data_IF_978450166017
#
_entry.id   IF_978450166017
#
_cell.length_a   1.000
_cell.length_b   1.000
_cell.length_c   1.000
_cell.angle_alpha   90.00
_cell.angle_beta   90.00
_cell.angle_gamma   90.00
#
_symmetry.space_group_name_H-M   'P 1'
#
loop_
_entity.id
_entity.type
_entity.pdbx_description
1 polymer ?
#
# COMPACT_ATOMS: atom_id res chain seq x y z
N UNK A 1 -19.08 26.56 -2.69
CA UNK A 1 -18.61 24.78 -2.08
C UNK A 1 -17.65 24.55 -2.91
N UNK A 2 -16.72 23.88 -2.02
CA UNK A 2 -15.29 23.30 -2.62
C UNK A 2 -16.16 21.68 -2.73
N UNK A 3 -15.46 20.86 -4.24
CA UNK A 3 -15.77 19.89 -4.27
C UNK A 3 -14.49 19.32 -3.74
N UNK A 4 -14.55 17.92 -3.31
CA UNK A 4 -13.27 16.76 -3.26
C UNK A 4 -13.99 15.64 -3.94
N UNK A 5 -12.68 15.18 -4.50
CA UNK A 5 -13.01 14.08 -5.43
C UNK A 5 -11.78 12.63 -5.05
N UNK A 6 -11.79 11.40 -5.08
CA UNK A 6 -10.98 10.28 -5.45
C UNK A 6 -10.64 9.88 -6.16
N UNK A 7 -9.74 9.43 -6.88
CA UNK A 7 -9.32 8.69 -7.85
C UNK A 7 -8.02 7.74 -7.29
N UNK A 8 -8.41 6.63 -7.54
CA UNK A 8 -6.93 5.60 -7.52
C UNK A 8 -7.14 4.60 -8.48
N UNK A 9 -5.67 3.77 -8.11
CA UNK A 9 -5.30 2.52 -9.15
C UNK A 9 -5.00 1.52 -8.23
N UNK A 10 -4.88 0.04 -8.37
CA UNK A 10 -4.39 -0.69 -7.73
C UNK A 10 -4.41 -1.53 -8.89
N UNK A 11 -3.54 -3.14 -8.01
CA UNK A 11 -3.76 -4.51 -8.86
C UNK A 11 -4.23 -5.17 -8.38
N UNK A 12 -5.28 -6.38 -8.68
CA UNK A 12 -5.21 -7.59 -7.93
C UNK A 12 -4.11 -8.40 -8.58
N UNK A 13 -3.85 -9.41 -7.79
CA UNK A 13 -2.54 -10.21 -7.46
C UNK A 13 -2.69 -11.91 -7.39
N UNK A 14 -2.79 -12.33 -8.73
CA UNK A 14 -2.84 -13.85 -8.78
C UNK A 14 -1.99 -14.88 -8.56
N UNK A 15 -2.23 -15.94 -7.88
CA UNK A 15 -1.11 -17.07 -8.10
C UNK A 15 -1.15 -17.76 -9.19
N UNK A 16 -0.12 -18.79 -9.12
CA UNK A 16 -0.30 -19.56 -10.58
C UNK A 16 -1.00 -20.12 -11.26
N UNK A 17 -1.20 -19.47 -12.58
CA UNK A 17 -2.80 -20.19 -13.41
C UNK A 17 -3.76 -19.61 -12.97
N UNK A 18 -3.84 -18.29 -12.06
CA UNK A 18 -5.05 -17.77 -11.65
C UNK A 18 -4.93 -16.77 -12.69
N UNK A 19 -6.39 -15.62 -12.43
CA UNK A 19 -6.65 -14.53 -13.02
C UNK A 19 -7.85 -14.15 -12.82
N UNK A 20 -8.23 -13.08 -14.12
CA UNK A 20 -9.80 -12.44 -13.69
C UNK A 20 -10.78 -13.34 -14.39
N UNK A 21 -11.29 -14.17 -13.46
CA UNK A 21 -12.85 -14.65 -13.42
C UNK A 21 -13.97 -13.97 -13.68
N UNK A 22 -15.42 -14.72 -14.29
CA UNK A 22 -16.29 -14.00 -14.32
C UNK A 22 -17.11 -13.38 -12.37
N UNK A 23 -16.13 -14.07 -11.64
CA UNK A 23 -16.77 -13.96 -10.27
C UNK A 23 -15.60 -12.81 -10.24
N UNK A 24 -14.27 -12.69 -10.08
CA UNK A 24 -13.77 -11.61 -9.67
C UNK A 24 -14.12 -10.08 -10.56
N UNK A 25 -14.58 -10.42 -12.11
CA UNK A 25 -14.91 -9.08 -12.51
C UNK A 25 -16.51 -8.68 -11.74
N UNK A 26 -16.87 -9.61 -11.22
CA UNK A 26 -18.28 -8.82 -10.84
C UNK A 26 -17.98 -8.50 -9.45
N UNK A 27 -17.42 -9.25 -8.17
CA UNK A 27 -17.05 -8.27 -7.03
C UNK A 27 -16.54 -6.87 -7.61
N UNK A 28 -15.41 -7.26 -8.39
CA UNK A 28 -14.49 -5.53 -8.55
C UNK A 28 -15.46 -4.68 -9.51
N UNK A 29 -16.16 -4.66 -10.04
CA UNK A 29 -16.79 -4.47 -11.31
C UNK A 29 -17.07 -2.86 -10.86
N UNK A 30 -17.46 -2.33 -9.62
CA UNK A 30 -17.58 -1.20 -9.11
C UNK A 30 -15.77 -0.19 -8.89
N UNK A 31 -14.76 -1.34 -9.35
CA UNK A 31 -13.60 -0.43 -9.90
C UNK A 31 -12.90 -0.45 -11.11
N UNK A 32 -13.84 -1.65 -12.12
CA UNK A 32 -12.93 -1.23 -13.64
C UNK A 32 -11.98 -2.53 -13.51
N UNK A 33 -12.23 -3.27 -13.65
CA UNK A 33 -11.28 -4.31 -14.29
C UNK A 33 -10.84 -4.47 -15.51
N UNK A 34 -9.29 -4.16 -15.90
CA UNK A 34 -8.73 -4.58 -16.51
C UNK A 34 -7.27 -5.57 -16.63
N UNK A 35 -7.76 -6.04 -18.00
CA UNK A 35 -6.99 -7.50 -17.90
C UNK A 35 -5.78 -7.32 -18.94
N UNK A 36 -5.72 -6.44 -19.24
CA UNK A 36 -4.14 -5.89 -20.32
C UNK A 36 -2.92 -6.13 -19.75
N UNK A 37 -2.87 -6.01 -18.14
CA UNK A 37 -1.59 -5.98 -17.21
C UNK A 37 -1.28 -8.09 -17.54
N UNK A 38 -0.13 -7.78 -16.46
CA UNK A 38 0.97 -9.17 -17.00
C UNK A 38 0.09 -10.75 -16.30
N UNK A 39 0.16 -11.73 -16.77
CA UNK A 39 -0.70 -12.89 -17.12
C UNK A 39 -1.24 -13.01 -15.57
N UNK A 40 -0.39 -12.47 -14.13
CA UNK A 40 -0.72 -13.09 -12.75
C UNK A 40 -1.03 -11.41 -12.24
N UNK A 41 -1.58 -10.85 -13.32
CA UNK A 41 -1.84 -9.07 -12.16
C UNK A 41 -3.64 -8.89 -13.32
N UNK A 42 -4.06 -8.11 -12.29
CA UNK A 42 -5.10 -7.23 -13.05
C UNK A 42 -5.29 -5.91 -12.56
N UNK A 43 -5.28 -4.81 -13.42
CA UNK A 43 -5.75 -3.27 -12.96
C UNK A 43 -7.03 -3.32 -13.00
N UNK A 44 -6.98 -2.67 -11.37
CA UNK A 44 -8.24 -1.96 -10.77
C UNK A 44 -8.39 -0.31 -10.85
N UNK A 45 -9.44 0.47 -11.16
CA UNK A 45 -9.48 1.72 -10.86
C UNK A 45 -10.17 2.16 -10.69
N UNK A 46 -10.29 3.48 -9.78
CA UNK A 46 -11.84 4.29 -9.39
C UNK A 46 -11.60 5.84 -10.10
N UNK A 47 -12.21 6.67 -10.71
CA UNK A 47 -12.65 8.26 -11.08
C UNK A 47 -13.56 8.37 -10.56
N UNK A 48 -13.09 9.45 -9.98
CA UNK A 48 -14.60 10.77 -8.83
C UNK A 48 -15.70 10.47 -9.50
N UNK A 49 -15.79 10.82 -10.87
CA UNK A 49 -17.07 10.82 -11.92
C UNK A 49 -17.67 9.80 -13.00
N UNK A 50 -16.40 8.96 -12.60
CA UNK A 50 -16.81 7.41 -13.66
C UNK A 50 -17.17 6.52 -13.10
N UNK A 51 -17.03 6.21 -11.79
CA UNK A 51 -17.04 4.85 -11.08
C UNK A 51 -18.36 5.25 -9.81
N UNK A 52 -19.14 3.82 -9.97
CA UNK A 52 -19.97 4.10 -8.75
C UNK A 52 -18.95 2.43 -8.04
N UNK A 53 -18.43 3.15 -7.31
CA UNK A 53 -17.80 2.55 -5.75
C UNK A 53 -19.04 1.98 -4.90
N UNK A 54 -19.98 2.09 -4.79
CA UNK A 54 -21.49 1.96 -3.66
C UNK A 54 -21.64 -0.13 -3.89
N UNK A 55 -22.03 -0.51 -2.88
CA UNK A 55 -22.33 -1.78 -2.86
C UNK A 55 -23.78 -2.11 -3.48
N UNK A 56 -24.68 -1.05 -4.14
CA UNK A 56 -25.79 -1.22 -4.56
C UNK A 56 -24.65 -1.95 -6.32
N UNK A 57 -23.92 -1.44 -6.23
CA UNK A 57 -23.05 -1.29 -8.14
C UNK A 57 -22.75 -3.04 -8.02
N UNK A 58 -22.09 -3.46 -7.07
CA UNK A 58 -21.40 -4.68 -6.54
C UNK A 58 -22.61 -5.46 -5.99
N UNK A 59 -23.86 -5.21 -5.66
CA UNK A 59 -24.53 -6.10 -5.96
C UNK A 59 -25.51 -6.10 -7.04
N UNK A 60 -25.89 -5.47 -8.19
CA UNK A 60 -26.32 -5.69 -9.30
C UNK A 60 -25.31 -6.61 -10.05
N UNK A 61 -23.96 -6.01 -10.11
CA UNK A 61 -23.03 -7.09 -11.31
C UNK A 61 -23.03 -8.27 -10.13
N UNK A 62 -23.39 -8.75 -8.98
CA UNK A 62 -23.09 -9.76 -8.73
C UNK A 62 -24.61 -10.92 -8.73
N UNK A 63 -25.78 -10.41 -8.88
CA UNK A 63 -27.28 -11.11 -9.57
C UNK A 63 -26.76 -11.17 -10.89
N UNK A 64 -26.15 -10.41 -11.89
CA UNK A 64 -25.83 -10.62 -13.34
C UNK A 64 -25.19 -11.66 -13.40
N UNK A 65 -24.19 -12.26 -12.27
CA UNK A 65 -23.54 -13.40 -12.60
C UNK A 65 -24.42 -14.24 -11.90
N UNK A 66 -24.92 -14.03 -11.21
CA UNK A 66 -25.74 -15.33 -10.63
C UNK A 66 -26.88 -16.14 -11.60
N UNK A 67 -27.39 -14.79 -12.05
CA UNK A 67 -28.75 -15.22 -13.59
C UNK A 67 -27.50 -16.06 -14.80
N UNK A 68 -26.10 -15.64 -14.88
CA UNK A 68 -25.47 -16.01 -15.48
C UNK A 68 -24.82 -18.03 -14.91
N UNK A 69 -24.82 -18.17 -14.29
CA UNK A 69 -24.94 -19.35 -13.42
C UNK A 69 -26.36 -20.38 -13.02
N UNK A 70 -27.23 -19.78 -13.78
CA UNK A 70 -28.26 -20.36 -13.46
C UNK A 70 -29.31 -20.51 -12.18
N UNK A 71 -28.56 -19.34 -11.07
CA UNK A 71 -29.02 -19.22 -9.63
C UNK A 71 -30.23 -18.59 -9.96
N UNK A 72 -31.13 -18.92 -9.49
CA UNK A 72 -32.17 -18.41 -9.45
C UNK A 72 -32.59 -17.24 -8.32
N UNK A 73 -33.01 -16.14 -8.37
CA UNK A 73 -32.98 -15.25 -7.22
C UNK A 73 -34.38 -14.44 -6.88
N UNK A 74 -34.84 -13.99 -6.39
CA UNK A 74 -36.22 -13.08 -5.87
C UNK A 74 -35.54 -12.05 -6.42
N UNK A 75 -36.94 -11.41 -7.23
CA UNK A 75 -36.64 -9.67 -7.60
C UNK A 75 -36.26 -8.45 -6.62
N UNK A 76 -36.71 -9.19 -5.37
CA UNK A 76 -35.94 -7.90 -4.32
C UNK A 76 -35.02 -8.43 -3.29
N UNK A 77 -34.13 -9.33 -3.73
CA UNK A 77 -33.23 -10.10 -3.29
C UNK A 77 -32.07 -9.07 -2.45
N UNK A 78 -32.08 -9.29 -1.19
CA UNK A 78 -31.42 -8.76 -0.78
C UNK A 78 -29.60 -9.20 -1.09
N UNK A 79 -28.99 -8.50 -0.56
CA UNK A 79 -27.01 -8.48 -1.13
C UNK A 79 -26.99 -10.14 -0.23
N UNK A 80 -27.32 -10.22 1.14
CA UNK A 80 -27.04 -11.68 2.07
C UNK A 80 -27.70 -12.55 0.74
N UNK A 81 -29.08 -12.50 0.36
CA UNK A 81 -29.06 -13.43 -0.29
C UNK A 81 -28.50 -13.79 -1.24
N UNK A 82 -27.82 -12.93 -1.99
CA UNK A 82 -27.37 -13.01 -3.54
C UNK A 82 -25.92 -13.53 -2.94
N UNK A 83 -25.71 -13.08 -2.18
CA UNK A 83 -24.30 -14.01 -1.43
C UNK A 83 -24.79 -15.20 -0.90
N UNK A 84 -25.39 -15.67 -0.01
CA UNK A 84 -25.41 -16.77 -0.21
C UNK A 84 -25.93 -17.94 -0.88
N UNK A 85 -26.57 -17.16 -1.72
CA UNK A 85 -26.96 -18.21 -2.98
C UNK A 85 -25.95 -18.37 -3.84
N UNK A 86 -25.04 -17.74 -4.42
CA UNK A 86 -23.44 -18.14 -4.96
C UNK A 86 -22.39 -18.92 -3.94
N UNK A 87 -22.98 -18.35 -3.07
CA UNK A 87 -21.51 -19.40 -1.70
C UNK A 87 -22.00 -21.14 -1.92
N UNK A 88 -23.36 -21.30 -2.08
CA UNK A 88 -23.86 -22.48 -1.77
C UNK A 88 -24.06 -23.24 -3.44
N UNK A 89 -23.73 -22.43 -4.42
CA UNK A 89 -23.92 -23.09 -5.50
C UNK A 89 -22.14 -23.36 -5.97
N UNK A 90 -21.35 -22.69 -5.47
CA UNK A 90 -20.04 -22.86 -5.04
C UNK A 90 -19.57 -23.69 -4.10
N UNK A 91 -20.72 -24.30 -3.11
CA UNK A 91 -20.41 -25.52 -2.33
C UNK A 91 -19.81 -25.05 -1.02
N UNK A 92 -19.53 -23.51 -0.67
CA UNK A 92 -19.57 -23.11 0.47
C UNK A 92 -19.98 -23.81 1.94
N UNK A 93 -19.30 -24.38 2.83
CA UNK A 93 -19.69 -25.03 4.03
C UNK A 93 -19.14 -24.50 5.40
N UNK A 94 -18.21 -23.54 5.67
CA UNK A 94 -17.54 -23.40 6.81
C UNK A 94 -18.75 -21.90 7.45
N UNK A 95 -19.16 -22.57 8.70
CA UNK A 95 -20.14 -21.87 8.84
C UNK A 95 -19.68 -20.13 9.50
N UNK A 96 -18.38 -19.87 8.85
CA UNK A 96 -17.79 -18.50 9.01
C UNK A 96 -18.25 -17.59 7.91
N UNK A 97 -18.53 -17.86 7.13
CA UNK A 97 -18.97 -17.59 5.84
C UNK A 97 -20.32 -17.15 6.32
N UNK A 98 -21.50 -17.94 6.73
CA UNK A 98 -22.68 -17.00 7.14
C UNK A 98 -22.26 -15.59 8.21
N UNK A 99 -21.36 -15.82 9.08
CA UNK A 99 -21.28 -14.53 9.79
C UNK A 99 -20.74 -13.49 9.04
N UNK A 100 -19.88 -14.13 8.27
CA UNK A 100 -19.14 -12.77 6.79
C UNK A 100 -20.39 -12.35 6.53
N UNK A 101 -21.19 -12.88 5.87
CA UNK A 101 -22.31 -12.58 4.82
C UNK A 101 -23.44 -11.19 5.82
N UNK A 102 -23.71 -12.07 7.00
CA UNK A 102 -24.13 -11.13 8.07
C UNK A 102 -23.93 -9.44 8.48
N UNK A 103 -21.83 -9.32 8.49
CA UNK A 103 -21.48 -8.38 9.38
C UNK A 103 -21.58 -7.61 7.72
N UNK A 104 -21.20 -8.07 6.62
CA UNK A 104 -20.82 -7.17 5.63
C UNK A 104 -22.44 -6.66 4.57
N UNK A 105 -23.45 -7.28 4.91
CA UNK A 105 -25.08 -6.90 4.45
C UNK A 105 -25.01 -5.68 5.89
N UNK A 106 -24.65 -6.20 6.78
CA UNK A 106 -25.11 -4.59 7.81
C UNK A 106 -24.16 -3.25 7.29
N UNK A 107 -23.25 -3.72 7.02
CA UNK A 107 -22.05 -2.27 6.72
C UNK A 107 -22.55 -1.98 5.26
N UNK A 108 -22.94 -2.86 4.22
CA UNK A 108 -23.65 -2.16 2.85
C UNK A 108 -24.99 -1.71 3.12
N UNK A 109 -25.79 -1.96 3.81
CA UNK A 109 -26.36 -1.13 4.68
C UNK A 109 -27.78 -0.64 3.58
N UNK A 110 -28.21 -0.06 2.88
CA UNK A 110 -29.60 0.02 1.82
C UNK A 110 -28.78 0.10 0.79
N UNK A 111 -27.03 -0.11 0.54
CA UNK A 111 -26.28 -0.28 -0.74
C UNK A 111 -25.95 1.26 -0.95
N UNK A 112 -26.59 2.11 -0.42
CA UNK A 112 -25.51 3.56 -0.33
C UNK A 112 -24.43 4.06 -0.17
N UNK A 113 -23.67 3.09 0.73
CA UNK A 113 -22.33 2.85 0.86
C UNK A 113 -21.34 2.55 0.11
N UNK A 114 -20.10 2.95 0.32
CA UNK A 114 -19.09 2.58 -0.95
C UNK A 114 -18.78 1.29 -0.29
N UNK A 115 -18.26 0.43 -1.79
CA UNK A 115 -17.89 -0.91 -1.03
C UNK A 115 -16.33 -0.82 -1.08
N UNK A 116 -15.84 -0.34 0.28
CA UNK A 116 -14.16 -0.62 0.09
C UNK A 116 -13.54 -1.94 -0.09
N UNK A 117 -12.58 -1.55 -0.72
CA UNK A 117 -11.88 -2.64 -1.09
C UNK A 117 -11.38 -3.95 -0.62
N UNK A 118 -11.28 -3.67 0.74
CA UNK A 118 -11.00 -5.18 1.79
C UNK A 118 -11.75 -5.82 1.97
N UNK A 119 -13.28 -5.16 2.31
CA UNK A 119 -14.63 -6.43 2.10
C UNK A 119 -14.72 -7.26 0.86
N UNK A 120 -14.34 -6.36 -0.34
CA UNK A 120 -14.76 -7.00 -1.83
C UNK A 120 -13.53 -8.21 -1.81
N UNK A 121 -11.95 -8.05 -1.34
CA UNK A 121 -11.15 -8.55 -1.29
C UNK A 121 -11.03 -10.41 -0.76
N UNK A 122 -12.58 -9.94 0.28
CA UNK A 122 -12.55 -11.42 1.43
C UNK A 122 -13.93 -11.55 0.85
N UNK A 123 -14.78 -11.23 0.39
CA UNK A 123 -15.56 -11.39 -0.75
C UNK A 123 -15.03 -12.99 -1.75
N UNK A 124 -13.94 -12.40 -2.61
CA UNK A 124 -13.10 -13.10 -3.59
C UNK A 124 -12.60 -13.94 -2.56
N UNK A 125 -12.26 -14.22 -1.42
CA UNK A 125 -11.35 -15.44 -0.95
C UNK A 125 -12.57 -16.19 -0.87
N UNK A 126 -13.64 -16.00 -0.44
CA UNK A 126 -14.73 -16.67 -0.32
C UNK A 126 -15.25 -17.71 -1.46
N UNK A 127 -15.18 -16.88 -2.69
CA UNK A 127 -15.67 -17.24 -3.61
C UNK A 127 -14.96 -17.55 -4.90
N UNK A 128 -13.47 -18.61 -4.58
CA UNK A 128 -12.26 -18.39 -5.05
C UNK A 128 -13.01 -19.90 -6.05
N UNK A 129 -13.25 -19.50 -7.18
CA UNK A 129 -13.75 -20.46 -8.32
C UNK A 129 -12.37 -20.67 -9.19
N UNK A 130 -11.26 -20.83 -8.74
CA UNK A 130 -10.62 -20.99 -9.33
C UNK A 130 -9.79 -19.71 -9.92
N UNK A 131 -9.66 -18.90 -9.51
CA UNK A 131 -9.43 -17.53 -9.74
C UNK A 131 -7.97 -17.24 -8.67
N UNK A 132 -7.96 -17.68 -7.55
CA UNK A 132 -6.81 -17.67 -6.94
C UNK A 132 -6.04 -16.24 -6.58
N UNK A 133 -7.26 -15.44 -6.14
CA UNK A 133 -6.52 -14.06 -5.58
C UNK A 133 -5.79 -14.42 -4.63
N UNK A 134 -4.30 -13.61 -4.66
CA UNK A 134 -3.43 -13.53 -3.22
C UNK A 134 -3.22 -12.61 -2.41
N UNK A 135 -3.36 -11.22 -3.07
CA UNK A 135 -3.18 -10.18 -2.75
C UNK A 135 -4.14 -8.83 -3.68
N UNK A 136 -4.03 -7.81 -3.55
CA UNK A 136 -4.25 -6.71 -3.88
C UNK A 136 -3.40 -5.24 -3.41
N UNK A 137 -2.99 -4.51 -4.17
CA UNK A 137 -2.42 -3.32 -3.89
C UNK A 137 -3.20 -2.21 -4.41
N UNK A 138 -3.69 -1.15 -3.78
CA UNK A 138 -4.06 -0.05 -4.08
C UNK A 138 -3.47 1.19 -3.57
N UNK A 139 -3.36 2.41 -4.53
CA UNK A 139 -3.33 3.94 -4.05
C UNK A 139 -4.14 4.66 -4.83
N UNK A 140 -4.61 5.49 -3.81
CA UNK A 140 -5.56 6.45 -3.67
C UNK A 140 -5.51 8.28 -3.47
N UNK A 141 -5.99 8.95 -3.99
CA UNK A 141 -5.38 10.65 -3.42
C UNK A 141 -6.74 11.19 -3.94
N UNK A 142 -6.90 12.16 -2.97
CA UNK A 142 -7.80 12.93 -2.79
C UNK A 142 -7.05 13.93 -3.23
N UNK A 143 -8.44 14.69 -4.35
CA UNK A 143 -7.94 16.39 -5.06
C UNK A 143 -9.12 17.63 -4.98
N UNK A 144 -9.04 18.38 -4.99
CA UNK A 144 -10.06 19.45 -4.16
C UNK A 144 -9.96 20.21 -5.41
N UNK A 145 -10.97 21.07 -6.24
CA UNK A 145 -11.26 22.09 -6.77
C UNK A 145 -10.71 23.03 -6.78
N UNK A 146 -10.12 23.39 -5.05
CA UNK A 146 -9.94 24.82 -4.45
C UNK A 146 -8.74 24.47 -3.23
N UNK A 147 -7.98 25.59 -3.36
CA UNK A 147 -6.99 25.34 -2.54
C UNK A 147 -7.26 25.22 -1.24
N UNK A 148 -7.62 24.17 -0.71
CA UNK A 148 -8.18 24.03 1.10
C UNK A 148 -6.87 23.19 1.90
N UNK A 149 -6.41 23.82 3.35
CA UNK A 149 -6.01 23.19 4.00
C UNK A 149 -6.11 22.20 4.13
N UNK A 150 -4.94 20.75 4.13
CA UNK A 150 -5.35 18.85 4.21
C UNK A 150 -6.41 18.42 3.38
N UNK A 151 -6.59 18.88 2.17
CA UNK A 151 -7.25 18.30 1.02
C UNK A 151 -6.87 17.61 -0.03
N UNK A 152 -5.43 17.65 0.10
CA UNK A 152 -4.14 16.89 -1.30
C UNK A 152 -4.18 15.60 -0.48
N UNK A 153 -4.44 15.17 0.01
CA UNK A 153 -3.63 13.22 0.97
C UNK A 153 -3.80 12.82 0.14
N UNK A 154 -3.43 11.57 0.68
CA UNK A 154 -3.72 10.20 -0.53
C UNK A 154 -3.52 8.97 1.15
N UNK A 155 -3.92 7.59 0.38
CA UNK A 155 -3.64 6.32 0.66
C UNK A 155 -3.13 5.63 0.09
N UNK A 156 -2.30 4.67 0.18
CA UNK A 156 -1.72 3.27 0.16
C UNK A 156 -2.37 2.46 1.01
N UNK A 157 -2.58 1.19 -0.04
CA UNK A 157 -3.57 -0.42 0.25
C UNK A 157 -2.72 -1.10 -0.11
N UNK A 158 -2.36 -2.36 0.97
CA UNK A 158 -2.33 -3.75 0.08
C UNK A 158 -2.77 -4.73 1.18
N UNK A 159 -3.72 -5.57 0.64
CA UNK A 159 -3.88 -6.54 1.04
C UNK A 159 -3.69 -7.83 0.93
N UNK A 160 -3.64 -8.84 1.56
CA UNK A 160 -3.46 -10.27 1.33
C UNK A 160 -4.04 -11.35 2.23
N UNK A 161 -3.38 -12.85 2.45
CA UNK A 161 -4.16 -13.88 2.87
C UNK A 161 -3.42 -13.66 4.21
N UNK A 162 -1.89 -13.02 4.82
CA UNK A 162 -0.72 -12.61 5.62
C UNK A 162 -1.02 -11.00 6.09
N UNK A 163 -0.93 -9.96 5.09
CA UNK A 163 -0.83 -8.70 5.60
C UNK A 163 -2.04 -7.89 4.96
N UNK A 164 -2.32 -7.29 5.76
CA UNK A 164 -3.54 -5.82 5.70
C UNK A 164 -2.64 -4.97 6.20
N UNK A 165 -2.91 -4.30 5.61
CA UNK A 165 -2.07 -2.55 5.81
C UNK A 165 -2.63 -1.40 4.80
N UNK A 166 -2.67 -0.30 5.51
CA UNK A 166 -3.71 0.62 5.20
C UNK A 166 -2.49 2.51 5.70
N UNK A 167 -2.45 2.80 4.92
CA UNK A 167 -1.73 4.15 5.50
C UNK A 167 -2.27 5.62 4.68
N UNK A 168 -2.75 6.62 5.51
CA UNK A 168 -2.87 8.01 4.67
C UNK A 168 -1.61 8.85 4.99
N UNK A 169 -1.63 9.58 3.91
CA UNK A 169 -0.91 10.99 4.23
C UNK A 169 -0.71 11.57 5.66
N UNK A 170 -1.80 11.93 5.59
CA UNK A 170 -2.60 12.16 6.70
C UNK A 170 -1.67 12.14 8.04
N UNK A 171 -1.67 10.86 7.98
CA UNK A 171 -1.62 9.98 9.07
C UNK A 171 -0.14 10.13 9.70
N UNK A 172 0.89 10.01 8.44
CA UNK A 172 2.46 10.81 8.41
C UNK A 172 2.09 12.17 9.38
N UNK A 173 1.38 13.05 8.45
CA UNK A 173 1.87 14.71 9.07
C UNK A 173 1.03 14.82 10.60
N UNK A 174 -0.02 14.14 10.76
CA UNK A 174 -0.43 13.85 12.38
C UNK A 174 0.52 13.00 13.27
N UNK A 175 1.20 11.86 12.88
CA UNK A 175 2.41 11.85 13.35
C UNK A 175 4.03 12.41 13.90
N UNK A 176 4.36 13.07 12.87
CA UNK A 176 5.07 14.28 13.16
C UNK A 176 4.51 15.22 14.08
N UNK A 177 3.75 15.19 14.05
CA UNK A 177 3.23 17.04 14.49
C UNK A 177 3.53 16.36 16.43
N UNK A 178 2.43 14.99 16.67
CA UNK A 178 2.76 14.65 17.96
C UNK A 178 3.48 14.48 18.72
N UNK A 179 4.46 13.80 17.90
CA UNK A 179 6.27 12.86 18.15
C UNK A 179 7.12 14.56 18.88
N UNK A 180 6.86 15.49 17.50
CA UNK A 180 7.54 16.75 18.34
C UNK A 180 7.31 17.53 19.34
N UNK A 181 5.36 17.63 19.42
CA UNK A 181 4.87 18.23 20.60
C UNK A 181 5.50 17.39 21.63
N UNK A 182 5.57 16.06 21.87
CA UNK A 182 6.13 15.26 23.05
C UNK A 182 7.91 15.43 23.44
N UNK A 183 8.32 15.64 22.39
CA UNK A 183 9.89 16.04 22.86
C UNK A 183 10.38 17.23 22.76
N UNK A 184 9.39 18.38 22.10
CA UNK A 184 9.83 20.30 22.69
C UNK A 184 9.75 20.38 24.18
N UNK A 185 8.71 18.84 24.73
CA UNK A 185 8.08 19.18 26.19
C UNK A 185 9.65 18.48 26.88
N UNK A 186 10.10 17.67 26.15
CA UNK A 186 11.01 16.79 26.86
C UNK A 186 10.53 15.47 27.91
N UNK A 187 9.18 15.26 27.63
CA UNK A 187 8.19 14.16 27.75
C UNK A 187 8.77 13.06 27.01
N UNK A 188 9.91 12.09 27.05
CA UNK A 188 10.29 11.14 26.60
C UNK A 188 9.63 9.59 26.81
N UNK A 189 8.89 9.66 27.58
CA UNK A 189 7.58 8.93 28.66
C UNK A 189 6.75 8.77 26.95
N UNK A 190 5.96 9.97 26.53
CA UNK A 190 4.94 10.55 25.74
C UNK A 190 5.45 10.13 24.24
N UNK A 191 7.02 10.69 23.41
CA UNK A 191 7.08 10.70 22.90
C UNK A 191 7.47 9.53 22.26
N UNK A 192 8.31 7.98 23.22
CA UNK A 192 8.00 6.38 23.38
C UNK A 192 6.99 5.69 22.34
N UNK A 193 5.61 6.51 23.29
CA UNK A 193 4.64 5.93 23.13
C UNK A 193 3.89 5.73 22.10
N UNK A 194 4.80 7.12 21.66
CA UNK A 194 3.35 7.59 20.15
C UNK A 194 4.57 6.64 19.04
N UNK A 195 5.70 6.42 19.23
CA UNK A 195 6.72 5.15 18.37
C UNK A 195 5.81 3.82 18.72
N UNK A 196 5.57 3.49 19.75
CA UNK A 196 5.29 2.14 19.83
C UNK A 196 4.07 2.02 19.53
N UNK A 197 3.25 3.11 19.44
CA UNK A 197 1.72 2.96 18.94
C UNK A 197 1.50 2.89 17.78
N UNK A 198 2.91 3.67 16.71
CA UNK A 198 2.95 3.38 15.37
C UNK A 198 3.43 2.01 14.80
N UNK A 199 3.82 1.21 15.80
CA UNK A 199 5.32 0.07 15.63
C UNK A 199 3.62 -0.68 15.71
N UNK A 200 3.14 -1.06 16.82
CA UNK A 200 2.06 -1.69 16.97
C UNK A 200 0.58 -1.67 15.63
N UNK A 201 0.48 -0.57 15.62
CA UNK A 201 -0.29 -0.42 14.23
C UNK A 201 0.33 -1.28 12.90
N UNK A 202 1.51 -1.02 12.77
CA UNK A 202 2.55 -1.66 11.66
C UNK A 202 2.35 -3.39 11.84
N UNK A 203 2.21 -3.81 13.19
CA UNK A 203 2.64 -5.70 14.29
C UNK A 203 0.89 -5.55 13.28
N UNK A 204 0.20 -5.12 13.61
CA UNK A 204 -1.11 -5.46 13.85
C UNK A 204 -1.82 -5.55 12.03
N UNK A 205 -1.01 -5.11 11.39
CA UNK A 205 -1.06 -5.62 9.87
C UNK A 205 -1.17 -6.99 9.77
N UNK A 206 -0.47 -7.43 10.09
CA UNK A 206 0.04 -9.10 10.30
C UNK A 206 -1.56 -9.78 10.44
N UNK A 207 -1.91 -10.66 9.48
CA UNK A 207 -3.13 -11.56 10.04
C UNK A 207 -3.35 -12.32 10.99
N UNK A 208 -2.16 -13.00 10.88
CA UNK A 208 -2.00 -14.37 11.84
C UNK A 208 -1.22 -14.09 13.57
N UNK A 209 -2.05 -14.03 14.15
CA UNK A 209 -1.59 -13.48 15.49
C UNK A 209 -0.51 -14.34 16.38
N UNK A 210 0.01 -15.80 16.01
CA UNK A 210 0.76 -16.20 16.25
C UNK A 210 2.27 -15.67 15.72
N UNK A 211 2.34 -15.83 14.68
CA UNK A 211 2.99 -14.89 13.71
C UNK A 211 3.39 -13.35 14.31
N UNK A 212 2.45 -12.56 14.57
CA UNK A 212 2.39 -11.35 15.29
C UNK A 212 2.52 -10.84 15.58
N UNK A 213 2.76 -12.54 16.86
CA UNK A 213 3.29 -12.06 18.50
C UNK A 213 4.73 -12.58 17.83
N UNK A 214 5.22 -13.05 17.66
CA UNK A 214 6.68 -13.77 17.21
C UNK A 214 7.94 -12.31 16.62
N UNK A 215 6.80 -12.47 15.70
CA UNK A 215 7.79 -10.82 14.44
C UNK A 215 7.68 -9.41 16.16
N UNK A 216 6.48 -9.67 16.93
CA UNK A 216 6.84 -8.47 17.47
C UNK A 216 7.60 -8.49 18.53
N UNK A 217 8.19 -9.76 19.34
CA UNK A 217 9.17 -10.15 19.97
C UNK A 217 10.75 -9.87 18.88
N UNK A 218 10.67 -10.50 18.01
CA UNK A 218 11.80 -10.06 16.89
C UNK A 218 11.98 -8.36 17.03
N UNK A 219 11.29 -7.96 16.67
CA UNK A 219 11.14 -6.43 16.82
C UNK A 219 11.94 -5.34 18.19
N UNK A 220 11.29 -5.91 19.08
CA UNK A 220 11.75 -5.54 20.27
C UNK A 220 13.12 -6.06 20.81
N UNK A 221 13.90 -7.50 20.07
CA UNK A 221 14.74 -7.31 20.28
C UNK A 221 15.82 -6.86 19.64
N UNK A 222 15.15 -6.52 17.98
CA UNK A 222 16.34 -5.68 17.22
C UNK A 222 16.37 -4.35 17.64
N UNK A 223 15.20 -3.62 18.27
CA UNK A 223 15.47 -2.50 18.49
C UNK A 223 16.42 -2.09 19.76
N UNK A 224 16.72 -2.82 20.31
CA UNK A 224 17.85 -2.86 21.29
C UNK A 224 18.71 -3.45 21.14
N UNK A 225 19.08 -4.13 20.08
CA UNK A 225 20.61 -4.77 20.07
C UNK A 225 21.43 -3.64 19.14
N UNK A 226 22.78 -3.62 18.69
CA UNK A 226 23.61 -3.04 18.02
C UNK A 226 22.89 -3.10 16.73
N UNK A 227 22.40 -1.77 16.32
CA UNK A 227 22.53 -2.31 14.99
C UNK A 227 23.72 -2.47 14.10
N UNK A 228 23.73 -3.44 13.19
CA UNK A 228 25.02 -3.91 12.58
C UNK A 228 25.03 -2.58 11.97
N UNK A 229 25.89 -1.49 11.65
CA UNK A 229 26.23 -0.46 10.62
C UNK A 229 26.12 -0.93 9.32
N UNK A 230 25.24 -0.49 8.94
CA UNK A 230 24.91 -0.73 7.44
C UNK A 230 25.99 -0.57 6.36
N UNK A 231 26.41 -1.71 6.16
CA UNK A 231 27.50 -1.91 5.15
C UNK A 231 26.62 -1.57 3.97
N UNK A 232 26.79 -0.25 2.88
CA UNK A 232 26.03 0.33 1.75
C UNK A 232 27.13 -1.10 1.39
N UNK A 233 26.52 -1.97 0.34
CA UNK A 233 26.87 -3.00 -0.34
C UNK A 233 26.67 -2.73 -1.73
N UNK A 234 27.42 -1.29 -2.46
CA UNK A 234 27.58 -1.08 -3.69
C UNK A 234 27.86 -2.05 -4.33
N UNK A 235 27.14 -2.71 -4.60
CA UNK A 235 27.21 -3.98 -5.88
C UNK A 235 27.40 -3.36 -7.61
N UNK A 236 28.31 -3.71 -8.19
CA UNK A 236 28.02 -2.89 -9.59
C UNK A 236 27.81 -4.10 -10.57
N UNK A 237 26.11 -4.13 -10.58
CA UNK A 237 25.91 -4.36 -11.60
C UNK A 237 25.43 -3.62 -12.81
N UNK A 238 25.85 -3.84 -14.26
CA UNK A 238 25.95 -3.02 -14.99
C UNK A 238 25.37 -2.93 -15.71
N UNK A 239 23.82 -3.40 -15.26
CA UNK A 239 22.50 -3.07 -16.17
C UNK A 239 20.61 -2.63 -15.54
N UNK A 240 21.43 -2.86 -13.77
CA UNK A 240 20.06 -2.85 -13.19
C UNK A 240 20.42 -1.95 -11.96
N UNK A 241 19.72 -0.98 -11.74
CA UNK A 241 19.97 0.20 -10.91
C UNK A 241 19.03 -0.24 -9.72
N UNK A 242 18.96 -1.27 -8.58
CA UNK A 242 18.21 -1.80 -7.25
C UNK A 242 18.31 -0.79 -6.50
N UNK A 243 17.33 -0.41 -6.32
CA UNK A 243 16.53 1.00 -5.13
C UNK A 243 16.53 0.08 -3.77
N UNK A 244 17.38 0.76 -2.87
CA UNK A 244 17.36 0.28 -1.95
C UNK A 244 17.12 1.66 -0.90
N UNK A 245 16.22 1.09 -0.01
CA UNK A 245 15.71 2.23 0.66
C UNK A 245 17.05 3.54 1.61
N UNK A 246 17.33 4.70 0.79
CA UNK A 246 17.47 5.85 1.53
C UNK A 246 17.22 6.97 0.94
N UNK A 247 16.57 8.15 1.76
CA UNK A 247 16.69 9.72 1.27
C UNK A 247 17.50 10.18 0.34
N UNK A 248 16.85 9.94 -1.13
CA UNK A 248 17.56 10.61 -2.23
C UNK A 248 17.38 12.24 -1.55
N UNK A 249 18.35 13.02 -1.35
CA UNK A 249 18.13 14.26 -1.46
C UNK A 249 18.72 14.77 -3.28
N UNK A 250 17.55 14.89 -4.00
CA UNK A 250 18.30 15.23 -5.16
C UNK A 250 17.32 16.57 -5.15
N UNK A 251 18.21 17.43 -5.58
CA UNK A 251 17.73 19.10 -6.34
C UNK A 251 17.25 18.84 -7.89
N UNK A 252 16.30 19.83 -8.37
CA UNK A 252 16.25 19.95 -9.82
C UNK A 252 17.07 21.33 -9.90
N UNK A 253 18.07 21.54 -11.12
CA UNK A 253 18.33 22.54 -11.27
C UNK A 253 19.64 22.41 -12.57
N UNK A 254 19.01 22.36 -13.66
CA UNK A 254 20.50 21.90 -14.38
C UNK A 254 21.56 23.56 -14.78
N UNK A 255 21.15 24.39 -14.40
CA UNK A 255 22.24 25.67 -14.56
C UNK A 255 22.61 26.57 -13.08
N UNK A 256 22.49 25.31 -12.44
CA UNK A 256 23.75 26.13 -10.98
C UNK A 256 24.52 24.99 -10.72
N UNK A 257 25.51 24.97 -11.04
CA UNK A 257 26.97 24.51 -10.62
C UNK A 257 27.62 25.14 -9.60
N UNK A 258 26.72 24.10 -8.43
CA UNK A 258 26.58 25.34 -7.23
C UNK A 258 27.67 24.86 -6.35
N UNK A 259 28.89 25.56 -5.84
CA UNK A 259 30.49 25.22 -5.34
C UNK A 259 30.01 25.17 -4.08
N UNK A 260 28.44 24.98 -3.67
CA UNK A 260 28.56 25.06 -1.98
C UNK A 260 28.28 23.68 -1.34
N UNK A 261 27.65 22.98 -2.64
CA UNK A 261 27.58 21.02 -2.22
C UNK A 261 29.09 20.37 -1.91
N UNK A 262 30.11 21.51 -2.61
CA UNK A 262 31.01 20.18 -2.15
C UNK A 262 31.53 20.62 -1.03
N UNK A 263 31.71 22.08 -0.74
CA UNK A 263 31.98 22.19 0.58
C UNK A 263 30.85 21.52 1.40
N UNK A 264 29.68 21.35 0.98
CA UNK A 264 28.65 20.87 2.40
C UNK A 264 29.01 18.92 2.88
N UNK A 265 29.59 18.46 1.61
CA UNK A 265 29.92 17.02 1.06
C UNK A 265 31.10 17.03 2.23
N UNK A 266 31.82 18.21 1.93
CA UNK A 266 33.26 18.13 2.94
C UNK A 266 33.38 18.41 4.14
N UNK A 267 32.11 19.16 4.17
CA UNK A 267 31.99 19.60 5.95
C UNK A 267 31.10 18.45 6.52
N UNK A 268 30.63 17.79 6.15
CA UNK A 268 29.51 16.71 6.41
C UNK A 268 30.70 15.23 6.74
N UNK A 269 31.28 15.18 5.58
CA UNK A 269 32.39 14.28 5.85
C UNK A 269 33.55 14.06 7.12
N UNK A 270 33.84 15.88 6.86
CA UNK A 270 34.77 16.22 8.13
C UNK A 270 34.17 16.07 9.69
N UNK A 271 32.96 16.31 9.47
CA UNK A 271 32.36 16.18 10.65
C UNK A 271 32.03 14.70 11.27
N UNK A 272 31.99 13.82 10.00
CA UNK A 272 31.84 12.20 10.46
C UNK A 272 33.00 11.18 10.29
N UNK A 273 34.38 12.15 10.44
CA UNK A 273 35.63 11.31 9.77
C UNK A 273 35.31 10.28 8.82
N UNK A 274 34.74 10.85 7.65
CA UNK A 274 34.70 9.68 6.31
C UNK A 274 35.44 10.30 5.20
N UNK A 275 35.63 9.83 4.68
CA UNK A 275 36.37 9.59 3.30
C UNK A 275 35.10 9.78 2.38
N UNK A 276 34.93 11.22 1.59
CA UNK A 276 33.90 11.05 0.49
C UNK A 276 34.97 10.31 -0.13
N UNK A 277 34.31 9.61 -1.89
CA UNK A 277 34.20 9.20 -2.79
C UNK A 277 33.31 10.12 -3.51
N UNK A 278 33.92 10.53 -4.83
CA UNK A 278 33.05 11.49 -6.04
C UNK A 278 33.00 10.23 -6.98
N UNK A 279 31.80 9.74 -7.06
CA UNK A 279 31.43 8.71 -8.54
C UNK A 279 30.74 9.81 -9.42
N UNK A 280 31.41 9.98 -10.69
CA UNK A 280 30.15 10.20 -11.92
C UNK A 280 29.35 9.19 -12.15
N UNK A 281 28.04 9.26 -12.49
CA UNK A 281 27.60 7.60 -13.24
C UNK A 281 27.34 8.66 -14.42
N UNK A 282 28.15 8.49 -15.53
CA UNK A 282 27.74 8.86 -17.18
C UNK A 282 26.37 7.62 -17.58
N UNK A 283 25.34 8.08 -17.59
CA UNK A 283 24.14 7.01 -18.45
C UNK A 283 24.54 7.47 -20.18
N UNK A 284 24.50 6.72 -20.85
CA UNK A 284 24.11 6.71 -22.39
C UNK A 284 23.31 7.56 -22.68
N UNK A 285 23.36 8.64 -23.44
CA UNK A 285 22.64 8.82 -24.42
C UNK A 285 21.27 8.93 -24.79
N UNK A 286 20.50 10.21 -23.80
CA UNK A 286 19.85 10.86 -24.64
C UNK A 286 19.11 11.84 -23.85
N UNK A 287 19.68 12.37 -22.43
CA UNK A 287 18.86 13.52 -21.64
C UNK A 287 20.25 14.10 -21.40
N UNK A 288 20.92 15.36 -21.49
CA UNK A 288 20.97 16.92 -20.96
C UNK A 288 21.74 17.07 -19.44
N UNK A 289 21.22 15.42 -18.77
CA UNK A 289 21.22 15.79 -17.48
C UNK A 289 22.47 14.71 -16.61
N UNK A 290 22.75 15.13 -15.78
CA UNK A 290 24.08 14.72 -14.89
C UNK A 290 23.48 14.79 -13.47
N UNK A 291 23.09 13.54 -13.24
CA UNK A 291 23.13 13.23 -11.97
C UNK A 291 23.93 12.55 -10.78
N UNK A 292 24.88 13.68 -9.98
CA UNK A 292 25.84 13.78 -8.66
C UNK A 292 25.14 12.64 -7.31
N UNK A 293 25.76 11.47 -7.53
CA UNK A 293 25.73 10.75 -6.04
C UNK A 293 26.70 11.31 -5.08
N UNK A 294 26.59 11.79 -3.92
CA UNK A 294 27.49 11.69 -3.03
C UNK A 294 27.69 10.27 -2.16
N UNK A 295 28.65 9.86 -2.13
CA UNK A 295 28.61 8.45 -1.79
C UNK A 295 29.51 8.44 -0.26
N UNK A 296 29.24 8.46 0.87
CA UNK A 296 30.03 8.49 2.18
C UNK A 296 30.12 7.05 2.33
N UNK A 297 31.61 6.47 2.39
CA UNK A 297 31.76 4.89 2.85
C UNK A 297 32.84 5.39 4.00
N UNK A 298 32.26 4.61 5.33
CA UNK A 298 33.31 4.51 6.81
C UNK A 298 34.17 3.25 6.40
N UNK A 299 35.74 3.41 6.07
CA UNK A 299 36.71 2.48 6.42
C UNK A 299 36.70 2.14 7.52
N UNK A 300 37.11 1.20 8.02
CA UNK A 300 37.34 0.86 9.25
C UNK A 300 39.39 0.83 9.44
N UNK A 301 39.99 1.68 10.81
CA UNK A 301 40.73 2.08 10.35
C UNK A 301 41.84 0.62 9.98
N UNK A 302 42.34 0.30 9.37
CA UNK A 302 43.28 -1.08 8.90
C UNK A 302 44.90 -1.03 9.87
N UNK A 303 44.20 -2.00 10.96
CA UNK A 303 45.04 -2.23 12.27
C UNK A 303 46.21 -3.06 11.50
N UNK A 304 47.37 -1.99 11.44
CA UNK A 304 48.86 -2.46 10.95
C UNK A 304 49.38 -3.69 10.75
#
# INVERSE_FOLDING_TARGET
MANTYFDGTGILIFGANGGVTPIIAAIFAAYSVDSGFPVEQAMIYCEAEGSDTRWQSVKESLIAYAADQGIELADDAGLDAVLKAIGSKLGITDPAFAGFVERLSLEAGDGETDADLAPLFQLAQWFDDGHKLEGMRWEGAWHCDKMRLFQFGGVGYFCSNRVDVSEATSDISGFGLHLDAALAKGDRDAAAGILLTKTRRLLDSVTDETVRKELAAAVATGLLAPQPAVQMVVMPSQDQALLVHGDIIGTRDPDYGDPDLHDLADRLAKAMKTTVVHTAIDMPENHDWTWGAVIASLQDPVTA
#
